data_IF_308063458814
#
_entry.id   IF_308063458814
#
_cell.length_a   1.000
_cell.length_b   1.000
_cell.length_c   1.000
_cell.angle_alpha   90.00
_cell.angle_beta   90.00
_cell.angle_gamma   90.00
#
_symmetry.space_group_name_H-M   'P 1'
#
loop_
_entity.id
_entity.type
_entity.pdbx_description
1 polymer ?
#
# COMPACT_ATOMS: atom_id res chain seq x y z
N UNK A 1 -30.12 15.25 -50.02
CA UNK A 1 -28.73 15.03 -49.32
C UNK A 1 -29.24 13.80 -47.98
N UNK A 2 -28.79 12.33 -48.71
CA UNK A 2 -29.42 11.21 -48.33
C UNK A 2 -28.04 10.77 -47.01
N UNK A 3 -28.65 11.00 -45.40
CA UNK A 3 -28.12 10.80 -44.76
C UNK A 3 -27.41 9.14 -44.83
N UNK A 4 -26.12 9.11 -45.12
CA UNK A 4 -25.49 7.50 -45.15
C UNK A 4 -25.19 7.35 -43.57
N UNK A 5 -26.46 6.50 -42.92
CA UNK A 5 -26.20 5.92 -41.83
C UNK A 5 -25.29 4.76 -42.33
N UNK A 6 -24.21 4.82 -42.36
CA UNK A 6 -22.74 4.15 -42.39
C UNK A 6 -22.59 3.13 -40.37
N UNK A 7 -21.86 2.74 -40.74
CA UNK A 7 -21.47 1.75 -39.21
C UNK A 7 -20.54 3.18 -38.92
N UNK A 8 -19.74 4.31 -39.59
CA UNK A 8 -18.62 4.94 -39.35
C UNK A 8 -19.37 6.43 -39.10
N UNK A 9 -20.46 6.86 -39.23
CA UNK A 9 -21.41 7.84 -38.88
C UNK A 9 -21.55 8.54 -37.76
N UNK A 10 -21.19 7.39 -36.77
CA UNK A 10 -21.10 7.80 -35.31
C UNK A 10 -19.88 8.12 -34.83
N UNK A 11 -18.86 7.27 -35.49
CA UNK A 11 -17.37 6.77 -35.01
C UNK A 11 -16.64 8.23 -35.09
N UNK A 12 -16.59 8.56 -36.73
CA UNK A 12 -15.51 9.80 -37.21
C UNK A 12 -15.60 11.07 -36.31
N UNK A 13 -17.15 11.57 -36.12
CA UNK A 13 -17.01 12.47 -35.23
C UNK A 13 -16.78 12.32 -33.92
N UNK A 14 -16.73 11.06 -33.16
CA UNK A 14 -16.57 10.72 -31.29
C UNK A 14 -14.59 10.86 -31.76
N UNK A 15 -14.29 10.30 -32.81
CA UNK A 15 -12.70 10.48 -32.40
C UNK A 15 -12.03 11.42 -33.12
N UNK A 16 -12.89 12.29 -33.59
CA UNK A 16 -12.06 13.97 -33.57
C UNK A 16 -12.40 14.53 -32.23
N UNK A 17 -13.52 14.48 -31.59
CA UNK A 17 -13.76 14.81 -30.53
C UNK A 17 -12.18 14.25 -29.47
N UNK A 18 -12.36 13.32 -29.46
CA UNK A 18 -11.53 12.28 -28.37
C UNK A 18 -9.63 13.23 -28.60
N UNK A 19 -9.91 13.00 -30.32
CA UNK A 19 -8.32 13.68 -30.60
C UNK A 19 -7.97 14.93 -30.10
N UNK A 20 -9.00 15.93 -30.26
CA UNK A 20 -9.01 16.94 -29.96
C UNK A 20 -8.99 17.17 -28.01
N UNK A 21 -9.37 16.06 -27.14
CA UNK A 21 -9.22 16.18 -25.93
C UNK A 21 -7.87 15.72 -25.67
N UNK A 22 -7.55 14.69 -26.20
CA UNK A 22 -5.98 14.25 -26.25
C UNK A 22 -5.13 15.45 -26.42
N UNK A 23 -5.28 16.50 -27.58
CA UNK A 23 -4.39 17.43 -27.84
C UNK A 23 -4.32 18.77 -26.41
N UNK A 24 -5.20 18.74 -26.15
CA UNK A 24 -5.47 19.39 -24.72
C UNK A 24 -4.51 18.85 -23.82
N UNK A 25 -4.73 17.57 -23.28
CA UNK A 25 -4.09 16.78 -22.56
C UNK A 25 -2.74 17.08 -22.76
N UNK A 26 -2.02 16.79 -24.23
CA UNK A 26 -0.69 16.36 -24.43
C UNK A 26 -0.63 17.83 -24.18
N UNK A 27 -0.87 18.94 -24.51
CA UNK A 27 -0.75 20.67 -24.45
C UNK A 27 0.08 20.89 -22.68
N UNK A 28 -1.19 20.36 -21.94
CA UNK A 28 -0.82 20.39 -20.36
C UNK A 28 0.61 19.59 -19.75
N UNK A 29 0.52 18.43 -20.65
CA UNK A 29 2.18 17.85 -20.21
C UNK A 29 3.25 18.47 -20.71
N UNK A 30 2.90 18.96 -21.77
CA UNK A 30 4.52 19.82 -22.83
C UNK A 30 4.37 20.95 -21.96
N UNK A 31 3.67 21.69 -20.97
CA UNK A 31 3.77 23.16 -19.96
C UNK A 31 4.24 22.15 -19.06
N UNK A 32 3.72 21.65 -18.13
CA UNK A 32 4.44 20.88 -16.93
C UNK A 32 5.59 20.34 -17.23
N UNK A 33 6.05 19.39 -17.98
CA UNK A 33 7.38 19.22 -19.05
C UNK A 33 8.01 20.11 -18.70
N UNK A 34 8.22 21.39 -19.60
CA UNK A 34 8.91 22.52 -19.63
C UNK A 34 8.71 22.80 -18.05
N UNK A 35 8.17 23.36 -17.56
CA UNK A 35 7.81 23.76 -16.28
C UNK A 35 9.10 23.35 -15.25
N UNK A 36 9.00 21.73 -15.38
CA UNK A 36 9.91 21.35 -14.67
C UNK A 36 11.83 21.27 -15.04
N UNK A 37 11.63 21.37 -16.51
CA UNK A 37 13.39 21.72 -17.02
C UNK A 37 13.55 23.29 -17.04
N UNK A 38 12.79 24.10 -16.85
CA UNK A 38 12.96 25.77 -16.73
C UNK A 38 13.99 25.72 -15.13
N UNK A 39 15.18 26.26 -15.17
CA UNK A 39 15.85 26.35 -13.71
C UNK A 39 15.41 27.72 -13.18
N UNK A 40 15.07 27.27 -11.90
CA UNK A 40 14.50 28.46 -10.82
C UNK A 40 15.29 29.76 -11.06
N UNK A 41 15.06 30.78 -11.53
CA UNK A 41 15.95 31.64 -12.02
C UNK A 41 15.57 32.39 -10.72
N UNK A 42 16.58 32.77 -9.99
CA UNK A 42 16.35 33.55 -8.13
C UNK A 42 15.57 34.12 -7.88
N UNK A 43 15.03 35.13 -8.86
CA UNK A 43 14.27 36.27 -8.90
C UNK A 43 12.79 35.92 -9.40
N UNK A 44 11.88 35.49 -8.24
CA UNK A 44 10.34 35.13 -8.89
C UNK A 44 9.81 35.78 -9.83
N UNK A 45 10.17 37.39 -10.09
CA UNK A 45 9.27 38.04 -10.88
C UNK A 45 10.08 37.58 -12.74
N UNK A 46 11.07 37.41 -12.80
CA UNK A 46 12.16 36.49 -13.81
C UNK A 46 11.04 35.66 -14.12
N UNK A 47 11.28 34.55 -13.50
CA UNK A 47 10.91 33.29 -13.26
C UNK A 47 9.08 33.29 -13.58
N UNK A 48 8.16 34.01 -12.89
CA UNK A 48 6.83 34.36 -13.89
C UNK A 48 7.12 35.01 -15.27
N UNK A 49 7.75 35.27 -15.23
CA UNK A 49 7.60 35.94 -16.67
C UNK A 49 8.17 35.00 -18.33
N UNK A 50 9.10 34.08 -17.79
CA UNK A 50 9.42 33.23 -18.02
C UNK A 50 8.36 32.23 -18.06
N UNK A 51 7.87 31.44 -17.19
CA UNK A 51 6.72 31.07 -17.40
C UNK A 51 5.44 31.30 -17.99
N UNK A 52 5.38 32.81 -18.01
CA UNK A 52 4.02 33.26 -18.76
C UNK A 52 4.39 33.14 -20.33
N UNK A 53 5.82 33.55 -20.73
CA UNK A 53 6.27 33.19 -22.19
C UNK A 53 5.92 31.57 -22.50
N UNK A 54 6.16 30.53 -21.56
CA UNK A 54 6.59 29.71 -22.30
C UNK A 54 5.05 29.60 -22.25
N UNK A 55 4.05 29.48 -21.39
CA UNK A 55 2.72 28.93 -21.61
C UNK A 55 1.95 29.78 -23.11
N UNK A 56 2.37 30.70 -23.54
CA UNK A 56 2.21 31.56 -24.46
C UNK A 56 2.56 31.28 -25.40
N UNK A 57 3.62 30.82 -25.53
CA UNK A 57 4.64 29.78 -27.05
C UNK A 57 4.14 28.38 -26.60
N UNK A 58 3.95 27.61 -25.82
CA UNK A 58 3.20 26.12 -25.88
C UNK A 58 1.76 26.08 -26.36
N UNK A 59 1.01 27.20 -25.77
CA UNK A 59 -0.21 27.29 -26.54
C UNK A 59 -0.19 27.94 -27.84
N UNK A 60 0.70 28.40 -28.27
CA UNK A 60 0.12 29.41 -29.80
C UNK A 60 0.84 27.96 -30.91
N UNK A 61 2.04 26.94 -30.35
CA UNK A 61 2.64 26.12 -30.80
C UNK A 61 1.64 24.64 -31.26
N UNK A 62 0.90 24.44 -29.98
CA UNK A 62 -0.69 23.32 -29.85
C UNK A 62 -1.60 24.11 -30.60
N UNK A 63 -1.88 25.09 -31.04
CA UNK A 63 -2.97 25.66 -31.87
C UNK A 63 -2.50 25.63 -32.74
N UNK A 64 -1.25 25.36 -33.35
CA UNK A 64 -0.85 24.93 -34.89
C UNK A 64 -1.42 23.53 -35.29
N UNK A 65 -0.79 22.85 -34.36
CA UNK A 65 -0.99 21.48 -34.03
C UNK A 65 -2.25 20.81 -34.44
N UNK A 66 -3.01 21.33 -33.48
CA UNK A 66 -4.51 21.46 -33.44
C UNK A 66 -5.25 21.41 -34.59
N UNK A 67 -4.93 22.64 -35.46
CA UNK A 67 -5.16 23.20 -37.08
C UNK A 67 -4.65 22.56 -37.92
N UNK A 68 -3.39 21.90 -37.46
CA UNK A 68 -2.93 20.77 -38.76
C UNK A 68 -3.67 19.62 -38.19
N UNK A 69 -3.66 19.17 -37.30
CA UNK A 69 -4.61 17.98 -36.98
C UNK A 69 -5.75 17.88 -37.80
N UNK A 70 -6.87 18.90 -37.38
CA UNK A 70 -7.74 18.92 -37.92
C UNK A 70 -8.28 19.10 -39.50
N UNK A 71 -7.07 19.59 -39.98
CA UNK A 71 -7.17 19.47 -41.24
C UNK A 71 -6.82 17.89 -42.29
N UNK A 72 -5.98 17.61 -41.37
CA UNK A 72 -4.84 15.90 -41.83
C UNK A 72 -6.32 15.40 -41.57
N UNK A 73 -7.44 15.32 -40.36
CA UNK A 73 -8.32 14.69 -40.27
C UNK A 73 -9.50 14.39 -40.75
N UNK A 74 -9.72 15.78 -41.44
CA UNK A 74 -10.80 16.29 -42.82
C UNK A 74 -10.82 15.34 -43.71
N UNK A 75 -9.30 14.91 -44.20
CA UNK A 75 -8.46 14.60 -45.39
C UNK A 75 -8.84 13.10 -45.36
N UNK A 76 -8.18 12.57 -44.06
CA UNK A 76 -8.96 11.37 -43.52
C UNK A 76 -9.66 10.72 -43.69
N UNK A 77 -11.23 11.54 -42.92
CA UNK A 77 -12.14 11.57 -43.34
C UNK A 77 -12.62 11.26 -44.46
N UNK A 78 -12.47 12.44 -45.48
CA UNK A 78 -12.86 12.26 -46.69
C UNK A 78 -12.52 10.94 -47.30
N UNK A 79 -11.39 10.70 -46.96
CA UNK A 79 -10.75 9.67 -47.77
C UNK A 79 -11.27 7.95 -47.57
N UNK A 80 -11.75 8.23 -45.76
CA UNK A 80 -12.74 6.73 -45.12
C UNK A 80 -14.03 6.82 -46.09
N UNK A 81 -14.58 8.14 -46.13
CA UNK A 81 -16.02 8.12 -46.80
C UNK A 81 -16.21 7.74 -47.97
N UNK A 82 -14.89 8.00 -48.81
CA UNK A 82 -14.86 7.89 -50.70
C UNK A 82 -13.84 6.76 -50.78
N UNK A 83 -13.34 5.84 -50.30
CA UNK A 83 -12.51 4.75 -50.55
C UNK A 83 -12.82 3.56 -49.75
N UNK A 84 -13.28 3.25 -48.74
CA UNK A 84 -13.48 2.62 -47.46
C UNK A 84 -14.93 2.11 -47.24
N UNK A 85 -15.87 2.80 -47.01
CA UNK A 85 -17.11 3.26 -46.80
C UNK A 85 -17.90 2.82 -47.64
N UNK A 86 -17.59 3.97 -49.31
CA UNK A 86 -17.83 4.48 -50.83
C UNK A 86 -18.52 2.77 -50.84
N UNK A 87 -20.14 2.75 -51.27
CA UNK A 87 -20.47 1.50 -52.09
C UNK A 87 -20.39 2.37 -54.21
N UNK A 88 -19.43 1.20 -54.92
CA UNK A 88 -19.62 1.69 -55.73
C UNK A 88 -21.09 1.83 -56.56
N UNK A 89 -21.35 2.87 -57.25
CA UNK A 89 -22.54 3.04 -57.46
C UNK A 89 -23.30 1.78 -58.50
N UNK A 90 -22.43 1.36 -59.18
CA UNK A 90 -23.01 0.08 -59.95
C UNK A 90 -22.98 -1.45 -59.22
N UNK A 91 -23.24 -1.00 -57.93
CA UNK A 91 -23.30 -2.01 -56.79
C UNK A 91 -24.28 -1.53 -55.52
N UNK A 92 -24.41 -0.45 -55.91
CA UNK A 92 -25.38 0.48 -54.70
C UNK A 92 -26.57 -0.16 -54.80
N UNK A 93 -27.36 -1.14 -55.52
CA UNK A 93 -28.82 -1.38 -55.73
C UNK A 93 -28.38 -3.29 -54.63
N UNK A 94 -27.82 -3.67 -55.32
CA UNK A 94 -26.76 -4.84 -54.89
C UNK A 94 -27.31 -5.01 -53.48
N UNK A 95 -25.92 -4.06 -53.22
CA UNK A 95 -26.19 -3.66 -51.93
C UNK A 95 -27.24 -3.26 -50.66
N UNK A 96 -27.89 -2.28 -51.38
CA UNK A 96 -28.93 -2.09 -50.99
C UNK A 96 -30.09 -2.82 -50.97
N UNK A 97 -30.38 -4.07 -51.76
CA UNK A 97 -30.97 -5.51 -51.53
C UNK A 97 -30.36 -6.28 -50.37
N UNK A 98 -29.41 -6.47 -50.21
CA UNK A 98 -28.70 -7.62 -48.84
C UNK A 98 -29.09 -6.58 -47.70
N UNK A 99 -28.75 -5.31 -47.78
CA UNK A 99 -28.91 -4.69 -46.35
C UNK A 99 -30.33 -4.67 -45.84
N UNK A 100 -31.48 -4.89 -46.91
CA UNK A 100 -32.71 -5.30 -46.86
C UNK A 100 -33.04 -6.33 -46.49
N UNK A 101 -32.35 -7.21 -47.17
CA UNK A 101 -32.54 -8.40 -46.55
C UNK A 101 -32.69 -9.09 -45.42
N UNK A 102 -31.00 -8.51 -44.93
CA UNK A 102 -30.41 -8.71 -43.71
C UNK A 102 -31.38 -8.17 -42.78
N UNK A 103 -31.84 -7.11 -42.55
CA UNK A 103 -33.10 -6.14 -41.78
C UNK A 103 -34.09 -7.13 -41.81
N UNK A 104 -34.58 -8.21 -43.00
CA UNK A 104 -35.54 -8.43 -43.20
C UNK A 104 -35.18 -10.14 -42.41
N UNK A 105 -34.08 -10.70 -42.42
CA UNK A 105 -33.81 -11.51 -41.66
C UNK A 105 -34.06 -12.00 -40.03
N UNK A 106 -33.79 -10.73 -39.72
CA UNK A 106 -33.98 -9.85 -38.13
C UNK A 106 -35.69 -10.15 -37.81
N UNK A 107 -36.65 -9.84 -39.01
CA UNK A 107 -38.04 -9.88 -38.89
C UNK A 107 -38.88 -10.66 -39.15
N UNK A 108 -38.32 -11.67 -40.25
CA UNK A 108 -39.33 -12.58 -40.68
C UNK A 108 -39.19 -13.78 -40.94
N UNK A 109 -39.23 -14.24 -39.46
CA UNK A 109 -39.59 -15.75 -39.14
C UNK A 109 -40.79 -16.65 -39.61
N UNK A 110 -41.55 -16.34 -40.49
CA UNK A 110 -42.74 -16.47 -41.02
C UNK A 110 -42.72 -17.14 -42.38
N UNK A 111 -42.06 -18.28 -43.05
CA UNK A 111 -42.40 -18.79 -44.05
C UNK A 111 -41.25 -20.06 -44.98
N UNK A 112 -41.21 -21.46 -44.46
CA UNK A 112 -40.95 -22.17 -45.28
C UNK A 112 -41.08 -23.67 -44.48
N UNK A 113 -42.58 -24.03 -44.61
CA UNK A 113 -43.29 -25.33 -43.86
C UNK A 113 -42.37 -26.49 -45.03
N UNK A 114 -41.12 -26.59 -45.68
CA UNK A 114 -40.43 -27.52 -46.14
C UNK A 114 -39.03 -27.70 -45.79
N UNK A 115 -39.00 -27.60 -45.14
CA UNK A 115 -37.12 -26.81 -44.19
C UNK A 115 -37.21 -27.39 -42.55
N UNK A 116 -38.56 -28.01 -42.26
CA UNK A 116 -39.12 -28.14 -40.88
C UNK A 116 -38.02 -29.25 -40.12
N UNK A 117 -37.78 -30.31 -40.99
CA UNK A 117 -37.10 -31.40 -40.37
C UNK A 117 -35.93 -31.38 -40.22
N UNK A 118 -34.76 -30.42 -40.84
CA UNK A 118 -33.13 -30.11 -40.58
C UNK A 118 -33.42 -28.87 -39.74
N UNK A 119 -34.81 -27.97 -39.92
CA UNK A 119 -34.37 -26.61 -39.13
C UNK A 119 -34.59 -27.12 -37.42
N UNK A 120 -35.74 -28.29 -37.54
CA UNK A 120 -35.80 -27.79 -36.37
C UNK A 120 -35.24 -29.16 -35.49
N UNK A 121 -34.06 -29.41 -35.95
CA UNK A 121 -32.72 -30.07 -35.64
C UNK A 121 -31.61 -29.34 -35.15
N UNK A 122 -31.76 -27.92 -35.95
CA UNK A 122 -30.99 -26.39 -36.18
C UNK A 122 -31.48 -25.98 -35.00
N UNK A 123 -32.71 -25.84 -35.33
CA UNK A 123 -33.76 -24.82 -34.03
C UNK A 123 -33.61 -25.01 -32.33
N UNK A 124 -33.19 -26.58 -32.28
CA UNK A 124 -33.12 -27.16 -31.53
C UNK A 124 -31.95 -27.00 -30.78
N UNK A 125 -30.27 -26.74 -31.70
CA UNK A 125 -29.26 -26.32 -31.24
C UNK A 125 -29.40 -24.87 -30.76
N UNK A 126 -29.43 -24.17 -31.77
CA UNK A 126 -29.85 -22.73 -31.53
C UNK A 126 -30.64 -22.35 -30.31
N UNK A 127 -31.80 -22.45 -29.97
CA UNK A 127 -32.46 -22.50 -28.56
C UNK A 127 -31.55 -23.21 -27.70
N UNK A 128 -30.84 -23.94 -27.76
CA UNK A 128 -29.70 -24.41 -26.68
C UNK A 128 -28.20 -23.44 -26.16
N UNK A 129 -28.25 -22.47 -28.01
CA UNK A 129 -26.94 -21.65 -27.98
C UNK A 129 -27.48 -20.17 -27.29
N UNK A 130 -29.23 -19.96 -27.73
CA UNK A 130 -29.77 -18.90 -27.26
C UNK A 130 -29.94 -18.79 -25.32
N UNK A 131 -30.59 -20.29 -24.47
CA UNK A 131 -30.51 -20.52 -23.58
C UNK A 131 -28.98 -20.42 -22.74
N UNK A 132 -28.05 -21.04 -23.72
CA UNK A 132 -26.54 -20.59 -23.00
C UNK A 132 -25.96 -18.97 -22.67
N UNK A 133 -26.74 -18.54 -23.80
CA UNK A 133 -26.17 -16.94 -24.11
C UNK A 133 -26.97 -16.43 -23.08
N UNK A 134 -28.41 -16.77 -22.68
CA UNK A 134 -29.31 -15.86 -21.81
C UNK A 134 -29.32 -16.20 -20.58
N UNK A 135 -28.71 -17.35 -20.11
CA UNK A 135 -27.62 -17.88 -19.28
C UNK A 135 -26.01 -17.04 -18.69
N UNK A 136 -25.84 -16.72 -19.52
CA UNK A 136 -24.70 -15.74 -19.72
C UNK A 136 -24.79 -14.59 -18.95
N UNK A 137 -25.50 -13.95 -19.78
CA UNK A 137 -26.16 -12.83 -19.55
C UNK A 137 -26.62 -12.54 -18.35
N UNK A 138 -27.46 -13.47 -17.86
CA UNK A 138 -28.19 -13.33 -16.46
C UNK A 138 -26.61 -13.27 -15.43
N UNK A 139 -25.78 -14.52 -15.88
CA UNK A 139 -24.66 -14.37 -15.26
C UNK A 139 -23.78 -13.35 -15.32
N UNK A 140 -23.91 -12.36 -16.22
CA UNK A 140 -23.17 -11.03 -16.44
C UNK A 140 -24.13 -10.23 -15.40
N UNK A 141 -25.19 -9.83 -15.67
CA UNK A 141 -26.24 -9.17 -14.94
C UNK A 141 -25.84 -9.36 -13.56
N UNK A 142 -25.73 -10.08 -12.93
CA UNK A 142 -25.47 -10.50 -11.72
C UNK A 142 -24.17 -9.94 -10.99
N UNK A 143 -23.45 -10.40 -12.32
CA UNK A 143 -21.43 -9.65 -11.88
C UNK A 143 -21.89 -8.47 -11.50
N UNK A 144 -22.53 -7.79 -12.67
CA UNK A 144 -22.28 -5.99 -12.69
C UNK A 144 -23.12 -5.73 -11.48
N UNK A 145 -23.89 -6.48 -11.05
CA UNK A 145 -25.06 -5.74 -9.32
C UNK A 145 -23.60 -6.02 -8.86
N UNK A 146 -23.12 -6.95 -8.64
CA UNK A 146 -22.40 -7.09 -7.52
C UNK A 146 -21.23 -6.27 -7.56
N UNK A 147 -20.44 -6.40 -8.38
CA UNK A 147 -19.84 -5.18 -8.79
C UNK A 147 -19.98 -3.61 -8.68
N UNK A 148 -21.13 -3.13 -9.34
CA UNK A 148 -21.57 -2.21 -8.76
C UNK A 148 -21.64 -1.86 -7.16
N UNK A 149 -22.33 -3.18 -6.43
CA UNK A 149 -22.15 -2.38 -5.06
C UNK A 149 -20.81 -2.61 -4.15
N UNK A 150 -20.37 -3.44 -4.59
CA UNK A 150 -18.66 -3.44 -4.64
C UNK A 150 -17.74 -2.01 -4.66
N UNK A 151 -18.03 -1.43 -6.09
CA UNK A 151 -18.01 -0.02 -6.02
C UNK A 151 -18.66 1.31 -5.57
N UNK A 152 -19.79 0.95 -5.24
CA UNK A 152 -20.16 1.87 -4.16
C UNK A 152 -19.78 1.72 -2.62
N UNK A 153 -19.62 0.73 -2.18
CA UNK A 153 -18.48 0.34 -0.95
C UNK A 153 -17.31 1.20 -0.85
N UNK A 154 -16.41 0.68 -2.01
CA UNK A 154 -15.59 1.71 -2.26
C UNK A 154 -15.17 2.92 -2.65
N UNK A 155 -16.12 3.57 -3.30
CA UNK A 155 -16.62 5.13 -3.17
C UNK A 155 -16.43 5.58 -1.62
N UNK A 156 -17.54 5.01 -0.88
CA UNK A 156 -17.96 5.36 0.72
C UNK A 156 -16.51 4.96 1.53
N UNK A 157 -15.96 4.21 1.14
CA UNK A 157 -14.54 4.06 2.34
C UNK A 157 -13.46 4.98 1.60
N UNK A 158 -13.70 5.28 0.64
CA UNK A 158 -13.07 6.59 -0.43
C UNK A 158 -13.05 7.87 0.57
N UNK A 159 -14.76 8.62 0.42
CA UNK A 159 -14.79 9.38 1.29
C UNK A 159 -14.74 9.28 2.69
N UNK A 160 -14.80 8.44 3.29
CA UNK A 160 -14.29 8.25 5.19
C UNK A 160 -13.00 8.51 4.87
N UNK A 161 -12.23 7.82 4.05
CA UNK A 161 -10.30 8.19 4.14
C UNK A 161 -10.16 9.56 3.49
N UNK A 162 -10.80 10.43 3.15
CA UNK A 162 -11.01 11.25 3.12
C UNK A 162 -10.72 12.47 4.07
N UNK A 163 -12.23 12.24 4.75
CA UNK A 163 -12.26 12.46 6.01
C UNK A 163 -11.62 12.40 6.62
N UNK A 164 -10.73 11.28 6.76
CA UNK A 164 -9.77 10.77 8.21
C UNK A 164 -8.50 11.40 8.00
N UNK A 165 -8.22 11.65 6.14
CA UNK A 165 -6.93 12.70 6.07
C UNK A 165 -7.11 13.75 6.53
N UNK A 166 -8.28 14.65 5.96
CA UNK A 166 -8.60 16.29 6.53
C UNK A 166 -8.92 16.28 7.78
N UNK A 167 -9.10 15.15 8.76
CA UNK A 167 -9.10 15.52 10.22
C UNK A 167 -7.70 15.30 10.70
N UNK A 168 -6.87 14.24 9.97
CA UNK A 168 -5.29 14.62 10.50
C UNK A 168 -4.26 15.35 9.97
N UNK A 169 -4.47 15.95 8.83
CA UNK A 169 -4.13 17.18 8.36
C UNK A 169 -4.56 18.32 9.24
N UNK A 170 -5.94 18.52 9.74
CA UNK A 170 -6.24 19.63 10.76
C UNK A 170 -5.51 19.31 12.37
N UNK A 171 -4.90 18.03 12.55
CA UNK A 171 -4.43 18.06 14.10
C UNK A 171 -2.78 18.52 13.30
N UNK A 172 -2.39 18.14 12.47
CA UNK A 172 -0.96 18.56 11.36
C UNK A 172 -1.13 20.29 11.68
N UNK A 173 -1.99 20.84 11.26
CA UNK A 173 -1.92 22.49 11.09
C UNK A 173 -2.28 23.08 12.84
N UNK A 174 -2.68 22.19 13.41
CA UNK A 174 -2.90 22.86 15.17
C UNK A 174 -1.53 22.27 15.91
N UNK A 175 -0.71 21.44 14.97
CA UNK A 175 0.61 20.88 15.93
C UNK A 175 1.45 21.75 14.87
N UNK A 176 1.46 22.58 13.95
CA UNK A 176 2.42 23.53 13.55
C UNK A 176 3.09 24.51 13.82
N UNK A 177 2.61 24.96 14.70
CA UNK A 177 2.64 26.35 15.69
C UNK A 177 4.46 25.59 16.89
N UNK A 178 4.29 24.04 16.80
CA UNK A 178 5.65 23.45 17.59
C UNK A 178 6.77 23.30 16.66
N UNK A 179 6.29 23.56 15.82
CA UNK A 179 7.35 23.36 14.60
C UNK A 179 8.49 25.21 14.64
N UNK A 180 7.50 26.05 15.06
CA UNK A 180 8.20 27.14 15.21
C UNK A 180 8.28 27.69 16.65
N UNK A 181 8.40 26.82 17.31
CA UNK A 181 8.48 26.97 18.42
C UNK A 181 10.08 26.75 18.44
N UNK A 182 10.86 27.46 19.23
CA UNK A 182 12.53 27.01 19.42
C UNK A 182 13.01 26.21 19.66
N UNK A 183 14.41 25.43 19.59
CA UNK A 183 14.29 24.61 19.87
C UNK A 183 15.27 24.78 21.46
N UNK A 184 15.26 25.57 21.58
CA UNK A 184 15.64 26.03 23.27
C UNK A 184 14.47 26.04 24.16
N UNK A 185 13.42 25.89 24.11
CA UNK A 185 12.32 25.44 24.66
C UNK A 185 11.43 24.15 24.88
N UNK A 186 11.90 23.46 23.73
CA UNK A 186 12.06 22.11 23.33
C UNK A 186 13.16 21.21 24.17
N UNK A 187 13.95 21.36 23.94
CA UNK A 187 15.42 20.88 24.74
C UNK A 187 15.53 20.30 26.25
N UNK A 188 15.15 21.51 27.11
CA UNK A 188 14.59 21.56 28.62
C UNK A 188 13.93 20.05 28.90
N UNK A 189 12.73 20.19 28.07
CA UNK A 189 11.31 19.10 28.40
C UNK A 189 11.79 18.17 27.96
N UNK A 190 12.60 17.68 26.85
CA UNK A 190 13.32 16.33 26.69
C UNK A 190 14.82 15.99 27.99
N UNK A 191 15.07 17.17 28.07
CA UNK A 191 16.71 16.84 29.01
C UNK A 191 15.43 16.28 30.14
N UNK A 192 14.71 17.20 30.58
CA UNK A 192 13.66 16.70 32.08
C UNK A 192 13.11 15.03 31.97
N UNK A 193 12.75 14.76 31.04
CA UNK A 193 12.26 13.52 30.83
C UNK A 193 13.48 12.38 30.66
N UNK A 194 14.54 12.64 29.84
CA UNK A 194 15.85 11.72 29.61
C UNK A 194 16.32 11.72 31.46
N UNK A 195 16.32 12.70 32.49
CA UNK A 195 16.75 12.88 33.87
C UNK A 195 15.50 12.27 34.37
N UNK A 196 14.69 12.09 34.02
CA UNK A 196 13.34 11.34 35.13
C UNK A 196 13.75 10.09 34.79
N UNK A 197 13.91 9.56 33.31
CA UNK A 197 14.54 8.37 32.75
C UNK A 197 15.36 7.45 33.81
N UNK A 198 16.60 8.09 33.61
CA UNK A 198 17.55 7.78 34.11
C UNK A 198 18.04 8.05 36.19
N UNK A 199 17.01 8.88 36.35
CA UNK A 199 16.44 8.47 37.99
C UNK A 199 15.53 7.44 38.11
N UNK A 200 14.88 7.19 37.33
CA UNK A 200 13.95 5.79 37.60
C UNK A 200 14.84 4.59 37.66
N UNK A 201 15.75 4.51 36.48
CA UNK A 201 16.73 3.46 36.33
C UNK A 201 17.76 3.53 37.30
N UNK A 202 18.09 4.49 38.08
CA UNK A 202 19.26 4.57 38.90
C UNK A 202 18.01 4.19 40.21
N UNK A 203 17.16 4.59 40.58
CA UNK A 203 16.26 3.67 42.06
C UNK A 203 16.11 2.32 41.90
N UNK A 204 16.13 2.02 40.79
CA UNK A 204 16.05 0.33 40.07
C UNK A 204 16.89 -0.18 40.65
N UNK A 205 18.15 0.65 40.57
CA UNK A 205 19.69 -0.04 40.99
C UNK A 205 19.61 -0.01 42.56
N UNK A 206 19.39 1.36 43.07
CA UNK A 206 19.55 1.23 44.67
C UNK A 206 18.73 0.13 44.97
N UNK A 207 17.56 -0.60 44.44
CA UNK A 207 16.38 -1.34 45.32
C UNK A 207 17.53 -2.58 45.08
N UNK A 208 17.53 -3.14 43.76
CA UNK A 208 18.90 -3.99 43.68
C UNK A 208 20.14 -4.53 44.38
N UNK A 209 20.17 -3.21 44.79
CA UNK A 209 21.99 -3.04 45.94
C UNK A 209 21.08 -3.49 46.92
N UNK A 210 20.31 -2.59 47.37
CA UNK A 210 19.63 -3.39 48.80
C UNK A 210 19.14 -4.45 49.10
N UNK A 211 18.77 -5.13 48.11
CA UNK A 211 18.64 -6.54 48.11
C UNK A 211 19.58 -7.73 48.44
N UNK A 212 20.59 -7.33 47.29
CA UNK A 212 21.95 -7.97 47.77
C UNK A 212 22.68 -7.74 48.57
N UNK A 213 22.66 -6.44 49.07
CA UNK A 213 23.60 -6.02 50.97
C UNK A 213 22.26 -7.09 52.02
N UNK A 214 21.47 -7.19 51.91
CA UNK A 214 20.24 -7.91 52.57
C UNK A 214 20.91 -9.31 52.59
N UNK A 215 21.12 -9.89 51.49
CA UNK A 215 21.00 -11.43 51.20
C UNK A 215 22.66 -11.54 51.48
N UNK A 216 23.14 -10.72 51.41
CA UNK A 216 25.03 -10.93 52.01
C UNK A 216 24.59 -10.75 53.49
N UNK A 217 24.06 -9.86 53.95
CA UNK A 217 24.29 -9.54 55.61
C UNK A 217 23.56 -10.83 56.40
N UNK A 218 22.28 -11.47 55.61
CA UNK A 218 21.96 -12.91 55.79
C UNK A 218 22.50 -14.03 55.67
N UNK A 219 23.65 -14.13 54.64
CA UNK A 219 24.72 -15.16 54.58
C UNK A 219 25.82 -14.94 55.13
N UNK A 220 26.58 -14.10 55.69
CA UNK A 220 28.07 -13.20 56.30
C UNK A 220 26.79 -13.95 58.15
N UNK A 221 25.77 -13.64 58.36
CA UNK A 221 24.49 -14.17 59.87
C UNK A 221 24.97 -15.74 59.83
N UNK A 222 23.97 -16.33 58.72
CA UNK A 222 24.32 -17.71 58.54
C UNK A 222 25.71 -18.45 58.51
N UNK A 223 27.23 -17.58 58.13
CA UNK A 223 28.34 -18.33 58.06
C UNK A 223 29.13 -18.00 59.77
N UNK A 224 28.63 -16.84 60.09
CA UNK A 224 29.48 -16.36 61.27
C UNK A 224 28.94 -17.59 62.47
N UNK A 225 27.38 -18.14 62.16
CA UNK A 225 26.84 -18.50 63.16
C UNK A 225 27.71 -20.17 63.07
N UNK A 226 27.81 -21.02 61.37
CA UNK A 226 28.01 -21.87 61.05
C UNK A 226 29.95 -22.07 61.54
N UNK A 227 30.61 -21.11 61.57
CA UNK A 227 31.94 -21.14 62.25
C UNK A 227 31.78 -21.09 63.51
N UNK A 228 30.87 -20.43 63.82
CA UNK A 228 31.07 -20.66 66.23
C UNK A 228 30.33 -22.26 66.31
N UNK A 229 29.57 -22.54 65.54
CA UNK A 229 29.00 -24.22 65.51
C UNK A 229 30.19 -25.16 65.38
N UNK A 230 31.12 -24.32 64.47
CA UNK A 230 32.37 -25.91 64.74
C UNK A 230 33.71 -25.17 65.56
N UNK A 231 33.97 -24.34 65.64
CA UNK A 231 34.75 -23.88 66.50
C UNK A 231 34.45 -24.93 68.34
N UNK A 232 33.04 -24.73 68.45
CA UNK A 232 31.99 -25.31 69.34
C UNK A 232 32.30 -27.23 69.60
N UNK A 233 32.41 -27.52 68.14
CA UNK A 233 32.49 -29.03 67.68
C UNK A 233 33.76 -29.16 68.22
N UNK A 234 35.06 -28.25 67.78
CA UNK A 234 36.18 -28.77 67.71
C UNK A 234 36.59 -28.73 69.56
N UNK A 235 36.14 -27.68 70.10
CA UNK A 235 36.74 -27.58 71.31
C UNK A 235 35.85 -28.83 72.46
N UNK A 236 34.51 -29.14 72.01
CA UNK A 236 34.28 -31.10 72.45
C UNK A 236 35.11 -31.89 72.43
N UNK A 237 35.71 -32.06 70.78
CA UNK A 237 36.55 -32.97 70.40
C UNK A 237 37.92 -33.02 70.92
N UNK A 238 38.46 -31.85 71.30
CA UNK A 238 39.30 -31.50 72.04
C UNK A 238 39.10 -32.08 73.51
N UNK A 239 38.13 -31.15 74.26
CA UNK A 239 37.91 -31.56 75.29
C UNK A 239 37.47 -33.45 75.67
N UNK A 240 36.88 -33.93 74.76
CA UNK A 240 37.01 -35.33 74.82
C UNK A 240 38.20 -35.96 74.35
N UNK A 241 39.04 -35.52 73.24
CA UNK A 241 40.42 -35.93 73.65
C UNK A 241 41.17 -36.01 74.73
N UNK A 242 41.33 -35.17 75.20
CA UNK A 242 42.07 -34.95 76.49
C UNK A 242 41.82 -35.50 77.80
N UNK A 243 40.62 -35.94 77.63
CA UNK A 243 39.38 -36.62 78.97
C UNK A 243 40.18 -38.21 78.32
N UNK A 244 40.21 -38.58 77.30
CA UNK A 244 40.52 -39.74 76.65
C UNK A 244 42.15 -40.18 77.53
N UNK A 245 43.11 -38.72 77.14
CA UNK A 245 44.38 -39.06 77.46
C UNK A 245 44.70 -38.63 78.74
N UNK A 246 44.04 -39.41 79.79
CA UNK A 246 44.19 -39.48 81.34
C UNK A 246 45.43 -40.30 81.18
N UNK A 247 46.53 -40.20 81.26
CA UNK A 247 47.84 -40.24 81.47
C UNK A 247 47.92 -41.04 83.01
N UNK A 248 48.40 -42.08 83.58
CA UNK A 248 48.29 -42.56 85.08
C UNK A 248 49.92 -42.78 85.05
N UNK A 249 50.11 -43.39 83.97
CA UNK A 249 51.62 -44.03 84.00
C UNK A 249 52.66 -43.89 82.86
N UNK A 250 54.29 -44.24 83.00
CA UNK A 250 55.04 -43.62 82.40
C UNK A 250 55.30 -44.41 81.07
N UNK A 251 54.81 -45.50 81.26
CA UNK A 251 55.10 -46.05 79.52
C UNK A 251 54.05 -45.77 78.52
N UNK A 252 52.47 -44.98 78.83
CA UNK A 252 51.83 -44.31 78.03
C UNK A 252 52.65 -42.89 77.33
N UNK A 253 53.81 -42.30 77.80
CA UNK A 253 54.12 -41.05 77.54
C UNK A 253 55.39 -41.78 76.05
N UNK A 254 55.94 -42.98 76.35
CA UNK A 254 56.62 -43.86 75.19
C UNK A 254 56.12 -43.91 73.91
N UNK A 255 54.56 -44.45 73.71
CA UNK A 255 53.97 -44.79 73.09
C UNK A 255 53.71 -43.40 72.05
N UNK A 256 53.63 -42.22 72.94
CA UNK A 256 53.04 -40.66 72.94
C UNK A 256 54.25 -40.33 71.68
N UNK A 257 55.93 -40.52 71.86
CA UNK A 257 56.76 -40.15 71.29
C UNK A 257 57.36 -41.15 70.05
N UNK A 258 56.57 -42.21 70.06
CA UNK A 258 56.40 -43.26 68.97
C UNK A 258 55.63 -43.04 68.01
N UNK A 259 54.51 -42.70 68.40
CA UNK A 259 53.35 -42.24 67.13
C UNK A 259 53.19 -40.62 67.00
N UNK A 260 54.41 -39.49 66.92
CA UNK A 260 54.68 -38.55 66.32
C UNK A 260 55.69 -38.54 65.36
N UNK A 261 55.02 -38.45 63.83
CA UNK A 261 55.89 -38.50 62.99
C UNK A 261 57.10 -37.38 63.08
N UNK A 262 57.99 -37.41 62.60
CA UNK A 262 59.08 -37.12 62.51
C UNK A 262 59.06 -36.79 61.05
N UNK A 263 58.47 -35.42 60.22
CA UNK A 263 58.53 -34.63 59.25
C UNK A 263 56.42 -34.99 58.92
#
# INVERSE_FOLDING_TARGET
>A
MVETGGILAGFLPALTEQISESVVEVTGEVENALHKRLDSTGSKKQQARQLNAVAKGSGKYMSKVHRAFEKNFDKFELYVRRNIVSVPDALADEVAQIRAEKQKTDGDKDNVAAQEAEDMALLTREEREERTLDNQLEALRLKLRELTASNQQLEMEKKALDLRAQRFQGLVSQLAFLDDVPERTISPLKRTAEHISALQDAFLRMDSIQAALEEDSRQFKKSKVATRGSFRKLRKQFTARTAEMTYRTTEDLEELHSKLPTS
#
